data_IF_812951389702
#
_entry.id   IF_812951389702
#
_cell.length_a   1.000
_cell.length_b   1.000
_cell.length_c   1.000
_cell.angle_alpha   90.00
_cell.angle_beta   90.00
_cell.angle_gamma   90.00
#
_symmetry.space_group_name_H-M   'P 1'
#
loop_
_entity.id
_entity.type
_entity.pdbx_description
1 polymer ?
#
# COMPACT_ATOMS: atom_id res chain seq x y z
N UNK A 1 17.95 -1.55 -7.66
CA UNK A 1 17.24 -2.31 -8.98
C UNK A 1 15.60 -2.69 -9.12
N UNK A 2 15.07 -3.56 -7.98
CA UNK A 2 13.94 -3.29 -7.65
C UNK A 2 12.86 -2.01 -8.03
N UNK A 3 13.25 -0.99 -7.67
CA UNK A 3 12.84 0.00 -8.17
C UNK A 3 12.33 0.35 -9.83
N UNK A 4 13.04 0.22 -10.44
CA UNK A 4 12.70 0.26 -11.89
C UNK A 4 11.62 -0.78 -12.47
N UNK A 5 12.29 -2.08 -11.85
CA UNK A 5 10.88 -2.86 -12.43
C UNK A 5 9.53 -2.49 -11.40
N UNK A 6 9.56 -2.67 -10.12
CA UNK A 6 8.30 -2.04 -9.59
C UNK A 6 7.36 -0.88 -10.13
N UNK A 7 8.50 0.44 -10.54
CA UNK A 7 7.96 1.21 -10.97
C UNK A 7 7.33 0.81 -12.47
N UNK A 8 7.90 0.47 -13.07
CA UNK A 8 7.36 -0.55 -14.02
C UNK A 8 6.11 -0.96 -14.38
N UNK A 9 5.89 -1.69 -13.33
CA UNK A 9 4.67 -2.41 -13.17
C UNK A 9 3.67 -2.21 -12.92
N UNK A 10 3.78 -1.31 -11.48
CA UNK A 10 2.89 -0.30 -10.44
C UNK A 10 2.83 0.87 -10.76
N UNK A 11 3.61 1.83 -11.57
CA UNK A 11 3.45 2.98 -11.52
C UNK A 11 3.93 3.33 -9.97
N UNK A 12 3.94 4.74 -10.11
CA UNK A 12 4.92 5.46 -8.67
C UNK A 12 3.59 5.88 -7.71
N UNK A 13 2.38 6.10 -8.13
CA UNK A 13 1.58 5.65 -6.75
C UNK A 13 0.90 4.33 -5.79
N UNK A 14 1.30 3.67 -6.86
CA UNK A 14 0.40 2.33 -6.38
C UNK A 14 2.04 2.01 -5.74
N UNK A 15 3.01 2.13 -6.21
CA UNK A 15 4.27 1.15 -5.66
C UNK A 15 4.76 1.90 -4.39
N UNK A 16 4.55 3.34 -4.40
CA UNK A 16 5.11 3.67 -2.98
C UNK A 16 3.84 3.22 -1.84
N UNK A 17 2.27 3.05 -2.14
CA UNK A 17 1.82 2.79 -1.22
C UNK A 17 1.89 1.53 -0.85
N UNK A 18 1.80 0.48 -2.14
CA UNK A 18 2.33 -1.08 -1.52
C UNK A 18 3.47 -0.97 -0.58
N UNK A 19 4.24 -0.37 -1.14
CA UNK A 19 5.78 0.10 -0.49
C UNK A 19 5.38 -0.14 1.02
N UNK A 20 4.91 1.16 1.17
CA UNK A 20 5.18 1.35 2.54
C UNK A 20 3.74 -0.05 3.25
N UNK A 21 3.08 0.28 2.91
CA UNK A 21 1.91 -1.10 3.39
C UNK A 21 2.75 -2.61 3.47
N UNK A 22 3.07 -2.97 2.76
CA UNK A 22 3.57 -4.07 2.76
C UNK A 22 5.39 -4.34 3.43
N UNK A 23 5.72 -3.62 3.42
CA UNK A 23 6.87 -2.89 4.20
C UNK A 23 6.69 -3.10 5.79
N UNK A 24 5.67 -2.77 6.02
CA UNK A 24 4.80 -2.51 7.78
C UNK A 24 3.46 -3.33 7.79
N UNK A 25 3.60 -4.81 7.65
CA UNK A 25 2.33 -5.43 7.44
C UNK A 25 1.68 -5.32 8.44
N UNK A 26 2.14 -5.56 9.55
CA UNK A 26 1.19 -5.22 11.17
C UNK A 26 0.69 -4.15 11.11
N UNK A 27 1.36 -2.87 10.54
CA UNK A 27 0.75 -1.53 10.99
C UNK A 27 -0.88 -1.18 9.81
N UNK A 28 -1.58 -0.37 10.84
CA UNK A 28 -2.48 -0.08 9.95
C UNK A 28 -2.44 1.61 10.51
N UNK A 29 -2.62 2.13 8.93
CA UNK A 29 -1.98 3.50 8.81
C UNK A 29 -3.30 4.58 7.99
N UNK A 30 -3.54 5.47 8.89
CA UNK A 30 -4.81 6.65 8.33
C UNK A 30 -4.16 7.01 6.98
N UNK A 31 -5.00 7.64 6.18
CA UNK A 31 -5.30 8.16 4.90
C UNK A 31 -4.11 9.49 5.06
N UNK A 32 -4.26 10.27 5.98
CA UNK A 32 -3.17 10.94 5.36
C UNK A 32 -2.36 10.76 6.18
N UNK A 33 -1.59 10.07 7.18
CA UNK A 33 0.23 9.44 6.88
C UNK A 33 0.64 8.70 5.91
N UNK A 34 -0.47 7.84 5.19
CA UNK A 34 -0.04 7.61 3.89
C UNK A 34 0.32 8.55 2.96
N UNK A 35 -0.30 9.45 3.06
CA UNK A 35 -0.05 10.43 2.04
C UNK A 35 1.22 11.06 2.30
N UNK A 36 1.21 11.63 3.30
CA UNK A 36 2.70 12.02 3.85
C UNK A 36 3.71 11.02 3.72
N UNK A 37 3.64 10.33 4.13
CA UNK A 37 5.21 9.12 4.28
C UNK A 37 5.12 8.26 2.29
N UNK A 38 4.16 7.75 1.93
CA UNK A 38 4.12 7.95 0.52
C UNK A 38 4.82 9.04 -0.60
N UNK A 39 4.44 10.22 -0.05
CA UNK A 39 4.65 11.30 -1.04
C UNK A 39 4.17 11.55 -2.22
N UNK A 40 2.83 11.14 -1.76
CA UNK A 40 2.02 11.10 -3.11
C UNK A 40 0.72 12.53 -2.87
N UNK A 41 -0.24 12.09 -3.70
CA UNK A 41 -0.82 13.32 -3.67
C UNK A 41 -2.16 13.05 -3.26
N UNK A 42 -2.75 13.38 -2.44
CA UNK A 42 -4.31 13.24 -1.88
C UNK A 42 -5.45 12.69 -2.99
N UNK A 43 -5.50 12.59 -3.89
CA UNK A 43 -6.44 12.52 -4.94
C UNK A 43 -5.94 10.96 -5.40
N UNK A 44 -4.77 10.78 -5.55
CA UNK A 44 -4.31 9.70 -6.07
C UNK A 44 -4.34 8.62 -5.43
N UNK A 45 -3.79 9.14 -3.84
CA UNK A 45 -3.79 8.01 -2.82
C UNK A 45 -4.86 7.04 -2.66
N UNK A 46 -5.84 8.48 -2.87
CA UNK A 46 -7.32 8.16 -2.54
C UNK A 46 -7.62 7.08 -3.41
N UNK A 47 -7.68 7.23 -4.70
CA UNK A 47 -8.00 6.65 -5.77
C UNK A 47 -7.45 5.01 -5.89
N UNK A 48 -5.86 5.15 -5.33
CA UNK A 48 -5.50 3.65 -5.44
C UNK A 48 -5.99 3.03 -3.89
N UNK A 49 -6.51 3.50 -2.75
CA UNK A 49 -6.50 3.24 -1.69
C UNK A 49 -7.71 2.02 -2.21
N UNK A 50 -8.63 3.03 -2.64
CA UNK A 50 -9.57 2.51 -3.46
C UNK A 50 -9.59 1.49 -3.87
N UNK A 51 -9.19 1.25 -4.77
CA UNK A 51 -8.47 -0.14 -5.94
C UNK A 51 -8.19 -1.19 -5.30
N UNK A 52 -7.37 -0.50 -4.49
CA UNK A 52 -6.04 -1.66 -3.36
C UNK A 52 -7.47 -2.76 -2.53
N UNK A 53 -7.79 -1.66 -2.07
CA UNK A 53 -8.69 -2.57 -1.08
C UNK A 53 -10.05 -3.17 -1.61
N UNK A 54 -10.99 -2.37 -2.69
CA UNK A 54 -11.49 -3.39 -3.72
C UNK A 54 -11.25 -4.68 -3.98
N UNK A 55 -9.75 -4.22 -4.33
CA UNK A 55 -8.91 -5.86 -5.06
C UNK A 55 -8.50 -6.99 -4.03
N UNK A 56 -8.82 -6.61 -2.53
CA UNK A 56 -8.45 -7.57 -1.15
C UNK A 56 -6.98 -7.83 -1.51
N UNK A 57 -6.04 -6.61 -1.84
CA UNK A 57 -4.75 -6.62 -1.45
C UNK A 57 -4.48 -6.02 -0.28
N UNK A 58 -5.05 -4.80 0.19
CA UNK A 58 -5.30 -4.51 1.42
C UNK A 58 -6.57 -4.43 2.06
N UNK A 59 -6.74 -3.94 3.68
CA UNK A 59 -7.77 -3.85 3.79
C UNK A 59 -7.93 -2.47 4.34
N UNK A 60 -9.34 -1.97 4.84
CA UNK A 60 -9.45 -0.76 4.81
C UNK A 60 -10.41 -1.31 6.34
N UNK A 61 -10.46 -0.33 7.22
CA UNK A 61 -10.50 -0.30 8.54
C UNK A 61 -11.11 0.82 8.99
N UNK A 62 -11.90 0.82 10.22
CA UNK A 62 -12.51 1.89 10.75
C UNK A 62 -12.54 2.02 11.97
N UNK A 63 -11.70 3.26 12.99
CA UNK A 63 -11.53 3.64 14.33
C UNK A 63 -11.80 5.08 14.40
N UNK A 64 -12.74 5.17 15.71
CA UNK A 64 -12.75 6.24 16.15
C UNK A 64 -12.85 7.37 15.26
N UNK A 65 -13.73 7.47 14.01
CA UNK A 65 -14.44 7.88 12.83
C UNK A 65 -13.12 8.32 11.82
N UNK A 66 -12.25 7.47 12.08
CA UNK A 66 -10.93 7.31 11.34
C UNK A 66 -10.88 5.85 10.29
N UNK A 67 -10.22 6.25 8.98
CA UNK A 67 -9.77 5.17 8.13
C UNK A 67 -8.91 4.55 8.10
N UNK A 68 -8.27 3.38 8.16
CA UNK A 68 -7.39 3.14 7.82
C UNK A 68 -7.17 2.43 7.18
N UNK A 69 -5.71 1.86 6.61
CA UNK A 69 -5.64 0.80 5.69
C UNK A 69 -4.22 0.07 6.33
N UNK A 70 -4.06 -1.32 5.66
CA UNK A 70 -3.27 -2.29 5.97
C UNK A 70 -3.37 -3.57 5.12
N UNK A 71 -1.61 -4.03 4.74
CA UNK A 71 -1.82 -5.17 4.10
C UNK A 71 -2.73 -6.32 4.37
N UNK A 72 -3.22 -6.78 3.57
CA UNK A 72 -4.21 -7.91 3.72
C UNK A 72 -3.50 -9.57 3.46
N UNK A 73 -3.18 -9.63 5.06
CA UNK A 73 -2.44 -10.99 4.98
C UNK A 73 -3.36 -12.66 4.99
N UNK A 74 -4.52 -12.08 3.91
CA UNK A 74 -5.65 -13.08 3.22
C UNK A 74 -5.41 -12.79 2.04
N UNK A 75 -4.48 -11.54 1.77
CA UNK A 75 -4.45 -11.74 -0.08
C UNK A 75 -3.58 -12.91 -0.77
N UNK A 76 -4.21 -13.60 -1.75
CA UNK A 76 -3.60 -14.51 -2.16
C UNK A 76 -1.73 -14.52 -2.58
N UNK A 77 -1.37 -13.13 -3.30
CA UNK A 77 -0.63 -12.87 -3.59
C UNK A 77 -0.04 -11.90 -2.49
N UNK A 78 0.05 -12.42 -0.85
CA UNK A 78 0.59 -11.54 -0.06
C UNK A 78 1.96 -12.11 -0.07
N UNK A 79 2.66 -12.99 0.17
CA UNK A 79 4.00 -13.88 0.36
C UNK A 79 4.76 -12.73 -0.70
N UNK A 80 4.04 -13.28 -1.97
CA UNK A 80 4.52 -12.56 -3.22
C UNK A 80 5.19 -10.74 -3.27
N UNK A 81 4.03 -10.29 -2.97
CA UNK A 81 3.86 -8.61 -2.53
C UNK A 81 5.11 -8.22 -1.56
N UNK A 82 4.99 -8.93 -0.13
CA UNK A 82 6.12 -8.73 0.97
C UNK A 82 7.28 -9.07 0.39
N UNK A 83 7.43 -10.77 -0.32
CA UNK A 83 8.96 -10.12 -0.69
C UNK A 83 9.76 -9.33 -2.16
N UNK A 84 8.15 -8.87 -2.69
CA UNK A 84 8.82 -8.13 -3.69
C UNK A 84 9.35 -6.45 -2.94
N UNK A 85 8.63 -6.20 -1.82
CA UNK A 85 8.88 -4.92 -1.31
C UNK A 85 9.94 -5.10 0.06
N UNK A 86 10.31 -6.29 0.26
CA UNK A 86 11.00 -6.23 1.08
C UNK A 86 12.27 -7.09 0.31
N UNK A 87 12.35 -6.91 -0.76
CA UNK A 87 14.01 -7.87 -0.98
C UNK A 87 14.56 -6.15 -1.65
N UNK A 88 14.14 -5.19 -1.47
CA UNK A 88 14.88 -3.81 -1.48
C UNK A 88 15.99 -3.62 -0.73
N UNK A 89 17.25 -3.33 -1.22
CA UNK A 89 18.49 -2.69 -0.84
C UNK A 89 18.35 -1.57 0.42
#
# INVERSE_FOLDING_TARGET
>A
MNQTILGALFGKTKRSILGLLFQQPDDAFYVRKIIRLAKVSPGAAQRELKRLAEAGIIVRSTKDNHVFFQANPACPAYIELRSLFMSSP
#
